data_IF_344620126388
#
_entry.id   IF_344620126388
#
_cell.length_a   1.000
_cell.length_b   1.000
_cell.length_c   1.000
_cell.angle_alpha   90.00
_cell.angle_beta   90.00
_cell.angle_gamma   90.00
#
_symmetry.space_group_name_H-M   'P 1'
#
loop_
_entity.id
_entity.type
_entity.pdbx_description
1 polymer ?
#
# COMPACT_ATOMS: atom_id res chain seq x y z
N UNK A 1 20.55 -18.55 38.04
CA UNK A 1 21.55 -17.69 37.68
C UNK A 1 21.27 -16.37 37.41
N UNK A 2 21.42 -15.39 37.46
CA UNK A 2 20.95 -13.96 38.40
C UNK A 2 20.13 -13.32 37.12
N UNK A 3 19.47 -12.42 37.74
CA UNK A 3 18.51 -11.53 36.91
C UNK A 3 19.19 -10.50 37.47
N UNK A 4 19.49 -9.97 35.80
CA UNK A 4 19.98 -8.41 36.21
C UNK A 4 19.02 -7.48 36.63
N UNK A 5 20.39 -6.67 37.92
CA UNK A 5 19.93 -5.00 38.75
C UNK A 5 19.42 -4.02 37.83
N UNK A 6 18.99 -4.09 37.84
CA UNK A 6 18.85 -2.21 37.46
C UNK A 6 19.07 -1.56 38.38
N UNK A 7 19.80 -0.40 37.59
CA UNK A 7 21.50 0.82 38.02
C UNK A 7 20.02 1.18 39.08
N UNK A 8 20.34 1.54 39.61
CA UNK A 8 20.33 2.51 41.27
C UNK A 8 20.65 3.92 40.38
N UNK A 9 20.07 4.58 40.84
CA UNK A 9 19.70 6.62 40.71
C UNK A 9 20.88 6.95 41.61
N UNK A 10 21.51 7.92 41.86
CA UNK A 10 22.46 7.94 42.82
C UNK A 10 21.01 9.39 43.85
N UNK A 11 21.08 8.85 44.68
CA UNK A 11 20.13 9.77 45.31
C UNK A 11 21.21 11.31 44.99
N UNK A 12 20.11 12.36 45.08
CA UNK A 12 20.81 13.74 44.82
C UNK A 12 20.05 14.98 45.92
N UNK A 13 21.23 15.12 47.14
CA UNK A 13 21.43 15.41 48.18
C UNK A 13 21.48 17.01 47.83
N UNK A 14 20.48 17.90 48.17
CA UNK A 14 19.98 19.01 48.51
C UNK A 14 18.46 19.05 49.41
N UNK A 15 18.73 18.81 50.65
CA UNK A 15 18.43 18.21 51.79
C UNK A 15 16.42 18.41 51.65
N UNK A 16 15.62 17.38 51.17
CA UNK A 16 14.73 17.30 50.85
C UNK A 16 13.69 17.62 52.03
N UNK A 17 14.51 17.48 53.00
CA UNK A 17 14.01 17.37 54.95
C UNK A 17 13.41 18.84 54.92
N UNK A 18 14.51 19.51 54.27
CA UNK A 18 14.21 21.08 54.45
C UNK A 18 12.92 21.95 53.77
N UNK A 19 13.11 21.71 52.45
CA UNK A 19 12.35 21.90 51.54
C UNK A 19 10.45 21.59 51.83
N UNK A 20 10.79 20.21 52.27
CA UNK A 20 9.60 20.12 53.17
C UNK A 20 9.19 20.01 54.38
N UNK A 21 9.89 20.28 55.39
CA UNK A 21 9.37 21.09 56.97
C UNK A 21 9.20 22.60 56.04
N UNK A 22 9.57 23.50 54.91
CA UNK A 22 9.25 24.45 54.57
C UNK A 22 8.02 24.67 54.17
N UNK A 23 7.44 23.60 53.58
CA UNK A 23 6.49 23.84 52.99
C UNK A 23 5.29 22.99 53.58
N UNK A 24 5.62 22.80 55.01
CA UNK A 24 4.89 22.19 56.18
C UNK A 24 4.59 23.37 56.65
N UNK A 25 5.49 23.94 57.01
CA UNK A 25 5.89 25.51 58.02
C UNK A 25 4.75 26.70 57.33
N UNK A 26 4.48 26.56 55.74
CA UNK A 26 4.14 27.56 54.98
C UNK A 26 2.37 27.14 54.88
N UNK A 27 2.15 26.05 55.27
CA UNK A 27 0.70 25.14 55.02
C UNK A 27 0.47 25.21 53.65
N UNK A 28 1.41 24.91 52.48
CA UNK A 28 1.34 24.77 51.46
C UNK A 28 0.54 23.74 50.86
N UNK A 29 1.00 22.60 50.91
CA UNK A 29 0.50 21.26 50.94
C UNK A 29 -1.26 21.18 50.99
N UNK A 30 -1.43 21.95 52.13
CA UNK A 30 -3.09 21.95 52.60
C UNK A 30 -3.65 22.80 51.69
N UNK A 31 -3.13 23.74 50.84
CA UNK A 31 -3.52 24.42 49.96
C UNK A 31 -3.56 24.11 48.38
N UNK A 32 -3.20 22.65 48.33
CA UNK A 32 -3.10 22.00 46.89
C UNK A 32 -2.06 22.51 46.30
N UNK A 33 -0.88 23.18 46.97
CA UNK A 33 0.26 23.90 46.22
C UNK A 33 1.79 22.51 46.76
N UNK A 34 2.07 22.34 45.38
CA UNK A 34 3.18 21.34 45.50
C UNK A 34 4.60 21.97 44.79
N UNK A 35 6.00 21.57 45.47
CA UNK A 35 7.38 21.71 45.27
C UNK A 35 7.52 20.83 44.73
N UNK A 36 8.16 20.98 43.08
CA UNK A 36 8.26 19.73 42.17
C UNK A 36 9.82 20.15 41.53
N UNK A 37 10.69 19.39 41.37
CA UNK A 37 11.88 19.86 40.60
C UNK A 37 12.46 18.66 39.96
N UNK A 38 12.09 19.38 38.33
CA UNK A 38 11.80 18.17 37.32
C UNK A 38 13.09 19.13 36.05
N UNK A 39 13.29 18.46 35.11
CA UNK A 39 13.91 19.29 33.76
C UNK A 39 15.54 20.35 34.64
N UNK A 40 15.85 20.10 35.45
CA UNK A 40 16.55 21.08 35.95
C UNK A 40 16.45 22.44 36.34
N UNK A 41 15.03 22.46 36.71
CA UNK A 41 14.25 23.46 37.37
C UNK A 41 13.71 23.19 38.54
N UNK A 42 13.41 24.09 39.80
CA UNK A 42 12.32 24.16 40.58
C UNK A 42 11.18 25.01 40.62
N UNK A 43 9.93 24.15 40.49
CA UNK A 43 9.01 25.03 40.29
C UNK A 43 7.70 24.65 41.32
N UNK A 44 6.41 25.37 41.39
CA UNK A 44 5.57 25.03 42.17
C UNK A 44 4.37 24.74 40.95
N UNK A 45 3.64 23.61 41.76
CA UNK A 45 2.48 23.17 41.14
C UNK A 45 1.43 23.55 42.07
N UNK A 46 -0.17 23.37 41.30
CA UNK A 46 -1.05 24.29 42.10
C UNK A 46 -2.16 23.23 41.34
N UNK A 47 -2.87 22.09 42.21
CA UNK A 47 -3.91 21.32 42.06
C UNK A 47 -4.98 21.63 42.25
N UNK A 48 -6.05 21.49 41.58
CA UNK A 48 -7.53 21.88 42.31
C UNK A 48 -8.51 21.51 41.01
N UNK A 49 -9.88 21.85 41.04
CA UNK A 49 -10.66 21.12 39.84
C UNK A 49 -11.79 22.55 39.26
N UNK A 50 -12.44 22.49 38.06
CA UNK A 50 -12.96 23.59 37.69
C UNK A 50 -14.19 22.93 37.21
N UNK A 51 -15.36 23.70 37.16
CA UNK A 51 -16.38 22.64 36.91
C UNK A 51 -17.10 22.90 35.69
N UNK A 52 -17.45 22.31 34.20
CA UNK A 52 -17.77 22.28 33.06
C UNK A 52 -19.18 21.06 32.83
N UNK A 53 -20.30 21.80 32.43
CA UNK A 53 -21.01 20.87 32.04
C UNK A 53 -22.11 19.92 32.92
N UNK A 54 -21.62 20.51 34.21
CA UNK A 54 -21.90 19.77 35.78
C UNK A 54 -20.81 18.57 35.37
N UNK A 55 -19.74 18.17 34.86
CA UNK A 55 -18.17 17.52 34.77
C UNK A 55 -16.93 18.47 35.77
N UNK A 56 -16.38 17.37 36.25
CA UNK A 56 -15.19 18.27 37.09
C UNK A 56 -14.38 17.84 36.16
N UNK A 57 -13.86 19.02 36.17
CA UNK A 57 -12.11 18.88 35.39
C UNK A 57 -10.86 19.01 36.44
N UNK A 58 -10.35 18.24 36.64
CA UNK A 58 -9.11 18.73 37.76
C UNK A 58 -8.00 18.55 36.82
N UNK A 59 -7.06 19.76 37.37
CA UNK A 59 -5.76 19.98 36.81
C UNK A 59 -4.70 20.16 38.12
N UNK A 60 -3.23 19.91 37.71
CA UNK A 60 -2.19 20.26 38.15
C UNK A 60 -1.46 20.71 37.37
N UNK A 61 -1.17 21.89 37.76
CA UNK A 61 -0.24 23.06 36.79
C UNK A 61 0.69 24.00 37.15
N UNK A 62 1.74 24.65 36.76
CA UNK A 62 2.32 25.39 36.95
C UNK A 62 1.69 26.54 36.36
N UNK A 63 1.40 27.39 37.59
CA UNK A 63 0.84 28.69 37.65
C UNK A 63 2.23 29.68 36.64
N UNK A 64 2.15 30.78 35.76
CA UNK A 64 2.78 32.02 34.94
C UNK A 64 4.04 31.83 35.45
N UNK A 65 4.04 32.48 36.56
CA UNK A 65 4.96 32.65 37.37
C UNK A 65 5.62 31.47 38.43
N UNK A 66 4.65 30.39 38.07
CA UNK A 66 5.40 29.09 39.22
C UNK A 66 7.05 28.10 38.65
N UNK A 67 7.58 28.86 38.09
CA UNK A 67 8.95 28.51 37.79
C UNK A 67 9.76 29.26 38.70
N UNK A 68 10.11 28.90 39.71
CA UNK A 68 11.20 29.69 40.68
C UNK A 68 12.39 29.99 40.57
N UNK A 69 13.14 28.70 39.95
CA UNK A 69 14.88 28.86 39.75
C UNK A 69 15.59 27.64 39.16
N UNK A 70 16.36 27.64 38.51
CA UNK A 70 17.09 26.47 38.09
C UNK A 70 17.68 26.07 39.45
N UNK A 71 17.68 24.12 39.22
CA UNK A 71 18.23 23.41 40.74
C UNK A 71 19.48 23.88 41.07
N UNK A 72 20.48 24.32 40.53
CA UNK A 72 21.51 24.72 40.87
C UNK A 72 21.52 25.94 42.22
N UNK A 73 20.90 26.88 41.07
CA UNK A 73 20.39 28.06 42.16
C UNK A 73 19.71 27.87 43.22
N UNK A 74 18.59 27.70 43.32
CA UNK A 74 17.98 27.50 44.19
C UNK A 74 18.44 26.51 45.39
N UNK A 75 19.20 25.42 45.22
CA UNK A 75 20.59 24.76 46.56
C UNK A 75 21.11 25.80 47.09
N UNK A 76 21.73 26.93 46.11
CA UNK A 76 22.62 28.14 47.06
C UNK A 76 21.79 29.27 47.77
N UNK A 77 20.50 29.07 47.60
CA UNK A 77 19.25 30.25 48.10
C UNK A 77 19.63 30.07 49.55
N UNK A 78 19.87 30.64 50.58
CA UNK A 78 19.11 30.49 52.16
C UNK A 78 17.77 30.20 52.04
N UNK A 79 17.34 30.08 53.23
CA UNK A 79 15.52 29.27 53.76
C UNK A 79 15.39 30.57 53.84
N UNK A 80 15.92 32.00 54.69
CA UNK A 80 14.73 33.06 54.20
C UNK A 80 14.47 33.67 52.63
N UNK A 81 15.33 33.30 51.98
CA UNK A 81 14.76 33.92 50.36
C UNK A 81 13.78 32.67 49.96
N UNK A 82 14.22 31.34 50.28
CA UNK A 82 13.26 30.06 49.75
C UNK A 82 11.73 30.65 50.43
N UNK A 83 11.65 30.89 51.77
CA UNK A 83 10.62 30.81 52.01
C UNK A 83 9.70 32.38 51.32
N UNK A 84 10.50 33.31 51.45
CA UNK A 84 9.97 34.77 50.73
C UNK A 84 9.31 34.65 48.98
N UNK A 85 10.00 33.52 48.44
CA UNK A 85 9.93 33.51 47.06
C UNK A 85 8.30 32.31 47.21
N UNK A 86 8.17 31.61 47.82
CA UNK A 86 7.16 30.26 48.03
C UNK A 86 6.06 31.31 48.62
N UNK A 87 5.89 32.36 49.34
CA UNK A 87 4.71 33.31 50.04
C UNK A 87 4.83 33.78 48.71
N UNK A 88 5.41 34.45 47.75
CA UNK A 88 4.93 35.44 46.68
C UNK A 88 4.41 34.55 45.52
N UNK A 89 4.99 33.63 45.44
CA UNK A 89 4.44 32.67 44.04
C UNK A 89 3.12 31.77 44.41
N UNK A 90 2.72 31.66 45.39
CA UNK A 90 2.08 30.53 46.25
C UNK A 90 0.84 31.40 47.22
N UNK A 91 1.18 32.56 46.62
CA UNK A 91 -0.48 33.19 47.19
C UNK A 91 -1.41 33.04 46.86
N UNK A 92 -2.68 33.37 47.50
CA UNK A 92 -4.20 32.73 47.11
C UNK A 92 -4.65 33.35 45.51
N UNK A 93 -4.14 34.66 45.66
CA UNK A 93 -4.57 35.29 44.29
C UNK A 93 -3.95 34.78 42.83
N UNK A 94 -2.94 34.06 43.06
CA UNK A 94 -2.16 33.05 42.31
C UNK A 94 -2.91 31.61 41.87
N UNK A 95 -3.13 30.98 42.69
CA UNK A 95 -4.21 29.98 42.74
C UNK A 95 -5.61 30.34 41.98
N UNK A 96 -6.44 31.56 42.58
CA UNK A 96 -7.49 32.03 41.71
C UNK A 96 -7.16 32.57 40.61
N UNK A 97 -6.22 33.11 40.12
CA UNK A 97 -5.81 33.61 38.66
C UNK A 97 -5.58 32.38 37.80
N UNK A 98 -4.59 31.20 37.93
CA UNK A 98 -5.10 29.76 37.68
C UNK A 98 -5.79 29.00 37.42
N UNK A 99 -7.11 28.85 38.80
CA UNK A 99 -8.28 28.62 38.33
C UNK A 99 -8.83 29.05 37.41
N UNK A 100 -9.33 30.52 37.39
CA UNK A 100 -9.89 31.35 36.19
C UNK A 100 -8.92 31.13 35.07
N UNK A 101 -8.18 31.22 34.77
CA UNK A 101 -7.49 30.67 33.26
C UNK A 101 -7.47 29.32 33.35
N UNK A 102 -8.03 28.44 34.00
CA UNK A 102 -8.20 26.98 33.47
C UNK A 102 -9.37 26.57 33.14
N UNK A 103 -10.63 27.38 33.99
CA UNK A 103 -12.25 27.75 33.92
C UNK A 103 -11.98 28.30 32.09
N UNK A 104 -11.63 29.43 31.32
CA UNK A 104 -11.59 30.20 30.21
C UNK A 104 -11.08 29.02 29.29
N UNK A 105 -9.86 28.35 29.41
CA UNK A 105 -9.21 27.54 28.78
C UNK A 105 -10.09 25.85 28.40
N UNK A 106 -10.95 25.55 29.69
CA UNK A 106 -11.30 24.80 29.78
C UNK A 106 -12.91 24.72 28.65
N UNK A 107 -13.60 26.34 29.09
CA UNK A 107 -14.61 26.63 27.92
C UNK A 107 -14.55 26.36 26.73
N UNK A 108 -13.34 27.06 26.53
CA UNK A 108 -12.63 27.62 25.15
C UNK A 108 -12.33 25.97 24.22
N UNK A 109 -11.65 25.66 24.88
CA UNK A 109 -11.65 24.12 24.72
C UNK A 109 -13.10 22.98 23.92
N UNK A 110 -13.82 23.01 25.13
CA UNK A 110 -14.82 22.38 24.68
C UNK A 110 -15.78 22.88 23.86
N UNK A 111 -16.05 23.85 23.73
CA UNK A 111 -16.96 24.66 22.57
C UNK A 111 -16.07 24.46 21.40
N UNK A 112 -14.83 24.12 21.18
CA UNK A 112 -13.89 23.84 19.95
C UNK A 112 -14.54 23.05 19.73
N UNK A 113 -14.46 21.70 20.39
CA UNK A 113 -14.92 20.48 20.68
C UNK A 113 -16.04 20.27 19.72
N UNK A 114 -17.20 20.85 20.72
CA UNK A 114 -18.58 20.48 20.22
C UNK A 114 -18.71 21.25 18.71
N UNK A 115 -18.08 22.21 18.23
CA UNK A 115 -17.95 22.83 16.74
C UNK A 115 -17.81 21.83 15.96
N UNK A 116 -16.68 20.55 16.27
CA UNK A 116 -16.41 19.63 15.44
C UNK A 116 -17.02 18.64 15.75
N UNK A 117 -17.88 18.05 16.72
CA UNK A 117 -18.58 17.07 17.00
C UNK A 117 -17.72 16.10 17.84
N UNK A 118 -16.82 16.52 18.67
CA UNK A 118 -15.48 15.86 19.01
C UNK A 118 -15.51 15.62 20.96
N UNK A 119 -15.21 14.26 21.32
CA UNK A 119 -15.24 14.07 23.01
C UNK A 119 -13.89 15.26 23.48
N UNK A 120 -14.01 16.07 23.95
CA UNK A 120 -13.23 17.17 24.90
C UNK A 120 -12.30 16.34 26.04
N UNK A 121 -12.78 14.99 26.53
CA UNK A 121 -12.63 14.21 27.66
C UNK A 121 -10.93 14.27 27.46
N UNK A 122 -10.72 12.95 26.24
CA UNK A 122 -8.92 13.11 26.15
C UNK A 122 -7.88 14.02 26.52
N UNK A 123 -8.60 14.93 26.00
CA UNK A 123 -8.24 16.77 25.88
C UNK A 123 -7.61 17.09 27.24
N UNK A 124 -8.74 17.32 27.90
CA UNK A 124 -9.00 18.01 29.70
C UNK A 124 -8.03 16.48 30.43
N UNK A 125 -8.16 15.94 30.18
CA UNK A 125 -7.58 14.72 31.38
C UNK A 125 -5.64 15.15 31.23
N UNK A 126 -5.39 15.85 30.12
CA UNK A 126 -4.07 15.92 29.93
C UNK A 126 -3.47 17.20 30.93
N UNK A 127 -4.66 18.41 31.51
CA UNK A 127 -4.34 19.29 32.87
C UNK A 127 -3.82 18.68 34.00
N UNK A 128 -4.62 17.24 33.98
CA UNK A 128 -3.55 16.81 35.67
C UNK A 128 -2.75 15.68 35.18
N UNK A 129 -2.19 15.31 34.12
CA UNK A 129 -1.69 14.13 34.05
C UNK A 129 0.18 14.62 33.54
N UNK A 130 -0.07 16.04 33.09
CA UNK A 130 1.79 16.72 32.29
C UNK A 130 2.53 16.76 33.82
N UNK A 131 3.08 15.83 34.17
CA UNK A 131 4.69 16.09 34.52
C UNK A 131 5.44 17.05 34.44
N UNK A 132 5.18 17.90 33.90
CA UNK A 132 5.97 19.03 33.28
C UNK A 132 6.23 20.18 33.68
N UNK A 133 7.82 20.95 33.46
CA UNK A 133 7.99 22.21 34.44
C UNK A 133 7.26 23.48 33.41
N UNK A 134 6.55 23.53 32.59
CA UNK A 134 6.26 24.29 32.15
C UNK A 134 5.03 25.25 32.34
N UNK A 135 4.79 26.17 32.49
CA UNK A 135 3.58 27.28 33.05
C UNK A 135 2.40 26.75 31.69
N UNK A 136 1.59 26.87 32.81
CA UNK A 136 -0.19 26.27 32.40
C UNK A 136 -0.55 26.79 30.78
N UNK A 137 0.02 28.49 30.45
CA UNK A 137 0.03 28.48 28.75
C UNK A 137 0.77 27.73 28.27
N UNK A 138 1.91 27.02 28.08
CA UNK A 138 2.57 26.20 27.03
C UNK A 138 1.65 24.95 27.19
N UNK A 139 0.82 25.19 28.37
CA UNK A 139 0.18 23.28 28.29
C UNK A 139 -0.98 23.11 27.51
N UNK A 140 -1.52 24.45 27.83
CA UNK A 140 -2.78 24.96 27.06
C UNK A 140 -2.38 25.12 25.17
N UNK A 141 -1.77 26.51 25.11
CA UNK A 141 -1.03 26.09 23.75
C UNK A 141 -0.69 24.31 23.37
N UNK A 142 -0.27 23.43 23.86
CA UNK A 142 -0.19 22.14 23.48
C UNK A 142 -1.18 21.23 23.13
N UNK A 143 -1.71 21.71 24.00
CA UNK A 143 -3.21 21.03 24.07
C UNK A 143 -3.88 21.59 22.86
N UNK A 144 -3.98 23.10 22.81
CA UNK A 144 -4.95 22.89 21.23
C UNK A 144 -3.76 22.63 20.13
N UNK A 145 -2.73 22.66 20.01
CA UNK A 145 -2.17 22.01 18.92
C UNK A 145 -2.49 20.31 18.60
N UNK A 146 -2.85 20.13 19.30
CA UNK A 146 -3.50 18.62 19.41
C UNK A 146 -4.96 18.49 19.07
N UNK A 147 -5.55 19.17 19.88
CA UNK A 147 -7.01 18.93 19.09
C UNK A 147 -6.83 19.65 17.62
N UNK A 148 -6.62 20.40 16.99
CA UNK A 148 -6.26 20.85 15.61
C UNK A 148 -5.60 19.85 15.36
N UNK A 149 -4.17 19.01 15.69
CA UNK A 149 -4.16 17.53 14.44
C UNK A 149 -4.98 16.84 14.80
N UNK A 150 -6.00 16.61 15.59
CA UNK A 150 -6.86 15.76 15.66
C UNK A 150 -8.40 15.94 14.71
N UNK A 151 -8.68 17.13 14.86
CA UNK A 151 -9.90 17.80 13.61
C UNK A 151 -9.35 17.45 11.98
N UNK A 152 -7.87 17.64 11.61
CA UNK A 152 -7.37 17.83 10.39
C UNK A 152 -7.26 15.97 10.24
N UNK A 153 -7.28 15.22 10.92
CA UNK A 153 -7.12 13.94 10.80
C UNK A 153 -8.49 13.30 10.64
N UNK A 154 -9.37 13.49 11.26
CA UNK A 154 -10.60 13.14 11.04
C UNK A 154 -11.14 13.83 10.20
N UNK A 155 -10.92 15.31 9.33
CA UNK A 155 -11.29 15.25 8.55
C UNK A 155 -10.84 14.34 7.05
N UNK A 156 -9.97 14.08 7.37
CA UNK A 156 -8.74 13.51 5.91
C UNK A 156 -9.34 11.84 6.04
N UNK A 157 -9.61 11.61 7.27
CA UNK A 157 -10.58 10.25 7.24
C UNK A 157 -11.79 10.08 6.82
N UNK A 158 -12.96 11.16 6.98
CA UNK A 158 -14.02 11.44 6.56
C UNK A 158 -13.77 11.27 5.18
N UNK A 159 -13.07 12.61 4.62
CA UNK A 159 -12.80 12.31 2.96
C UNK A 159 -12.29 11.68 2.43
N UNK A 160 -11.37 10.70 2.84
CA UNK A 160 -10.78 9.72 2.53
C UNK A 160 -12.12 8.12 2.61
N UNK A 161 -13.35 8.47 3.09
CA UNK A 161 -14.00 7.31 3.24
C UNK A 161 -14.86 7.83 2.22
N UNK A 162 -15.45 9.21 2.22
CA UNK A 162 -16.45 9.55 1.45
C UNK A 162 -15.82 9.35 -0.05
N UNK A 163 -14.69 9.66 -0.07
CA UNK A 163 -13.76 9.18 -1.48
C UNK A 163 -14.29 7.45 -2.20
N UNK A 164 -14.04 7.01 -0.90
CA UNK A 164 -14.23 5.44 -0.83
C UNK A 164 -15.23 4.81 -1.34
N UNK A 165 -16.34 5.74 -0.56
CA UNK A 165 -18.03 5.45 -1.03
C UNK A 165 -18.77 5.80 -2.45
N UNK A 166 -18.00 7.23 -2.57
CA UNK A 166 -17.97 7.66 -4.25
C UNK A 166 -17.77 6.86 -5.33
N UNK A 167 -16.85 5.51 -5.00
CA UNK A 167 -16.42 4.83 -6.03
C UNK A 167 -17.02 3.02 -5.86
N UNK A 168 -18.39 2.83 -6.14
CA UNK A 168 -18.67 2.04 -6.09
C UNK A 168 -18.66 0.58 -7.36
N UNK A 169 -17.21 -0.13 -6.81
CA UNK A 169 -16.42 -0.91 -7.92
C UNK A 169 -17.71 -2.17 -8.31
N UNK A 170 -18.28 -2.22 -7.47
CA UNK A 170 -19.86 -3.21 -7.60
C UNK A 170 -20.22 -2.91 -8.76
N UNK A 171 -20.23 -1.99 -9.68
CA UNK A 171 -20.92 -1.12 -10.88
C UNK A 171 -19.82 -1.47 -11.99
N UNK A 172 -18.78 -1.47 -11.76
CA UNK A 172 -17.59 -1.41 -12.47
C UNK A 172 -17.92 -2.32 -14.04
N UNK A 173 -18.65 -3.89 -13.95
CA UNK A 173 -19.10 -4.29 -14.83
C UNK A 173 -19.99 -3.38 -15.90
N UNK A 174 -21.13 -2.81 -15.32
CA UNK A 174 -21.97 -1.60 -15.88
C UNK A 174 -21.61 -0.66 -16.46
N UNK A 175 -19.87 -0.21 -15.99
CA UNK A 175 -19.79 0.66 -17.38
C UNK A 175 -18.92 0.25 -18.79
N UNK A 176 -19.33 -0.89 -18.68
CA UNK A 176 -19.04 -1.77 -20.51
C UNK A 176 -20.64 -1.79 -20.68
N UNK A 177 -21.27 -1.17 -21.49
CA UNK A 177 -22.64 -0.94 -22.07
C UNK A 177 -22.80 -1.63 -23.09
N UNK A 178 -21.75 -1.91 -23.84
CA UNK A 178 -22.08 -3.01 -25.41
C UNK A 178 -21.86 -4.35 -24.93
N UNK A 179 -20.95 -4.86 -24.13
CA UNK A 179 -20.42 -6.30 -23.44
C UNK A 179 -22.01 -6.45 -22.57
N UNK A 180 -22.14 -5.67 -21.79
CA UNK A 180 -23.51 -5.96 -20.81
C UNK A 180 -24.72 -6.06 -21.99
N UNK A 181 -25.11 -5.71 -22.47
CA UNK A 181 -26.48 -5.65 -23.56
C UNK A 181 -25.98 -6.57 -24.45
N UNK A 182 -25.09 -7.72 -24.40
CA UNK A 182 -24.91 -8.73 -25.20
C UNK A 182 -25.20 -9.84 -24.11
N UNK A 183 -26.07 -11.23 -24.96
CA UNK A 183 -25.54 -12.70 -24.05
C UNK A 183 -24.40 -13.18 -24.84
N UNK A 184 -23.66 -13.34 -23.61
CA UNK A 184 -22.05 -13.64 -23.96
C UNK A 184 -22.07 -15.04 -23.34
N UNK A 185 -21.24 -15.90 -23.53
CA UNK A 185 -20.68 -17.27 -23.41
C UNK A 185 -19.12 -17.10 -22.98
N UNK A 186 -18.75 -17.96 -22.23
CA UNK A 186 -17.55 -17.96 -21.29
C UNK A 186 -16.89 -19.39 -21.41
N UNK A 187 -15.71 -19.80 -21.88
CA UNK A 187 -15.25 -20.93 -22.23
C UNK A 187 -13.86 -20.51 -22.22
N UNK A 188 -13.51 -21.48 -20.78
CA UNK A 188 -12.56 -21.17 -20.25
C UNK A 188 -11.77 -22.67 -20.05
N UNK A 189 -10.29 -22.41 -21.11
CA UNK A 189 -9.03 -23.25 -21.79
C UNK A 189 -7.68 -23.02 -20.63
N UNK A 190 -8.10 -24.36 -19.48
CA UNK A 190 -7.20 -24.19 -18.38
C UNK A 190 -6.44 -25.61 -18.78
N UNK A 191 -4.98 -24.95 -18.73
CA UNK A 191 -4.30 -26.34 -18.02
C UNK A 191 -2.30 -25.67 -17.75
N UNK A 192 -1.47 -26.26 -17.80
CA UNK A 192 -0.17 -26.40 -17.56
C UNK A 192 0.63 -25.66 -18.51
N UNK A 193 1.22 -24.91 -18.77
CA UNK A 193 2.39 -24.62 -20.03
C UNK A 193 2.47 -25.42 -20.61
N UNK A 194 2.56 -25.48 -22.07
CA UNK A 194 2.91 -26.40 -22.96
C UNK A 194 1.49 -27.99 -23.30
N UNK A 195 0.21 -27.06 -23.11
CA UNK A 195 -0.90 -28.00 -22.91
C UNK A 195 -1.19 -28.02 -24.23
N UNK A 196 -1.42 -27.00 -24.98
CA UNK A 196 -2.00 -26.51 -26.37
C UNK A 196 -2.99 -25.67 -26.39
N UNK A 197 -3.53 -25.00 -25.24
CA UNK A 197 -4.56 -24.29 -24.67
C UNK A 197 -4.60 -23.22 -25.47
N UNK A 198 -3.57 -22.32 -26.16
CA UNK A 198 -3.87 -20.71 -26.53
C UNK A 198 -3.71 -21.75 -28.48
N UNK A 199 -3.22 -22.63 -28.54
CA UNK A 199 -3.85 -23.18 -29.80
C UNK A 199 -5.08 -23.56 -29.80
N UNK A 200 -5.59 -24.18 -29.04
CA UNK A 200 -7.04 -23.95 -29.50
C UNK A 200 -8.39 -23.44 -29.18
N UNK A 201 -7.82 -22.20 -28.97
CA UNK A 201 -8.68 -20.80 -28.36
C UNK A 201 -8.41 -19.98 -30.12
N UNK A 202 -6.92 -19.85 -30.51
CA UNK A 202 -6.70 -19.26 -31.65
C UNK A 202 -7.31 -20.04 -33.03
N UNK A 203 -7.51 -21.36 -32.89
CA UNK A 203 -8.11 -22.24 -34.24
C UNK A 203 -10.29 -21.41 -34.16
N UNK A 204 -10.44 -21.25 -32.88
CA UNK A 204 -11.72 -20.69 -32.86
C UNK A 204 -11.99 -19.17 -33.09
N UNK A 205 -11.40 -19.00 -32.95
CA UNK A 205 -11.06 -17.53 -33.37
C UNK A 205 -10.44 -17.31 -34.73
N UNK A 206 -9.66 -17.70 -35.66
CA UNK A 206 -9.65 -17.81 -36.53
C UNK A 206 -11.05 -18.55 -37.39
N UNK A 207 -11.27 -19.50 -37.25
CA UNK A 207 -12.88 -19.83 -37.56
C UNK A 207 -13.78 -18.71 -37.24
N UNK A 208 -14.10 -17.91 -36.59
CA UNK A 208 -14.92 -16.43 -36.20
C UNK A 208 -14.76 -16.16 -37.67
N UNK A 209 -16.38 -15.34 -37.92
CA UNK A 209 -16.31 -14.40 -38.91
C UNK A 209 -15.96 -12.72 -37.94
N UNK A 210 -15.46 -12.45 -36.80
CA UNK A 210 -14.77 -11.58 -36.74
C UNK A 210 -14.49 -11.85 -34.83
N UNK A 211 -13.07 -11.56 -34.84
CA UNK A 211 -12.57 -11.42 -33.15
C UNK A 211 -11.70 -10.58 -32.95
N UNK A 212 -10.81 -10.82 -31.56
CA UNK A 212 -10.05 -9.86 -31.27
C UNK A 212 -9.34 -11.34 -29.92
N UNK A 213 -8.14 -10.95 -29.99
CA UNK A 213 -6.83 -11.51 -29.23
C UNK A 213 -6.35 -10.93 -28.50
N UNK A 214 -6.08 -10.88 -26.93
CA UNK A 214 -6.07 -10.04 -26.44
C UNK A 214 -4.55 -10.52 -25.36
N UNK A 215 -3.52 -10.06 -25.38
CA UNK A 215 -2.22 -10.48 -25.47
C UNK A 215 -1.79 -9.88 -23.77
N UNK A 216 -1.11 -10.67 -22.91
CA UNK A 216 -0.40 -10.47 -21.72
C UNK A 216 1.10 -9.27 -22.22
N UNK A 217 1.62 -9.69 -23.45
CA UNK A 217 2.83 -8.91 -24.10
C UNK A 217 3.11 -8.78 -25.17
N UNK A 218 3.57 -7.82 -25.63
CA UNK A 218 3.15 -6.82 -27.19
C UNK A 218 4.25 -8.10 -28.02
N UNK A 219 5.34 -8.75 -27.15
CA UNK A 219 5.87 -10.12 -28.28
C UNK A 219 4.59 -11.19 -28.51
N UNK A 220 3.42 -11.15 -27.90
CA UNK A 220 2.90 -11.91 -27.95
C UNK A 220 1.22 -11.62 -29.04
N UNK A 221 1.18 -10.56 -28.46
CA UNK A 221 0.04 -9.68 -29.77
C UNK A 221 0.89 -10.05 -31.38
N UNK A 222 2.17 -9.36 -30.97
CA UNK A 222 2.48 -9.84 -32.73
C UNK A 222 2.88 -11.07 -33.08
N UNK A 223 3.26 -11.83 -32.11
CA UNK A 223 3.52 -13.54 -32.51
C UNK A 223 2.12 -13.98 -33.24
N UNK A 224 0.94 -13.58 -32.10
CA UNK A 224 -0.11 -14.06 -32.64
C UNK A 224 -1.44 -13.21 -33.78
N UNK A 225 -0.16 -11.79 -34.08
CA UNK A 225 -1.04 -11.00 -35.08
C UNK A 225 -0.51 -11.66 -36.62
N UNK A 226 0.93 -12.33 -36.41
CA UNK A 226 1.44 -13.34 -37.51
C UNK A 226 1.06 -14.67 -37.69
N UNK A 227 0.70 -15.32 -36.70
CA UNK A 227 -0.40 -16.11 -36.85
C UNK A 227 -1.78 -16.30 -37.42
N UNK A 228 -2.21 -15.23 -37.07
CA UNK A 228 -3.84 -15.22 -37.44
C UNK A 228 -3.84 -14.57 -39.23
N UNK A 229 -2.45 -13.67 -39.59
CA UNK A 229 -2.17 -13.22 -40.92
C UNK A 229 -2.37 -14.57 -41.79
N UNK A 230 -1.39 -15.91 -41.38
CA UNK A 230 -1.04 -16.89 -41.93
C UNK A 230 -2.62 -17.93 -41.76
N UNK A 231 -3.24 -17.86 -41.12
CA UNK A 231 -4.83 -18.24 -41.38
C UNK A 231 -5.88 -17.47 -42.22
N UNK A 232 -6.09 -18.47 -42.75
CA UNK A 232 -7.30 -18.66 -43.79
C UNK A 232 -8.77 -18.75 -44.00
N UNK A 233 -9.87 -17.75 -44.23
CA UNK A 233 -10.94 -17.94 -44.10
C UNK A 233 -12.06 -17.92 -45.17
N UNK A 234 -13.01 -19.06 -45.68
CA UNK A 234 -13.03 -18.89 -46.60
C UNK A 234 -12.44 -18.81 -48.40
N UNK A 235 -10.98 -19.41 -48.40
CA UNK A 235 -10.00 -19.42 -48.73
C UNK A 235 -9.27 -17.87 -49.14
N UNK A 236 -9.44 -17.39 -48.53
CA UNK A 236 -8.59 -15.70 -48.43
C UNK A 236 -8.17 -16.11 -47.13
N UNK A 237 -6.44 -14.64 -47.31
CA UNK A 237 -5.91 -14.39 -45.91
C UNK A 237 -6.67 -14.03 -44.90
N UNK A 238 -6.84 -13.98 -43.59
CA UNK A 238 -6.99 -13.50 -43.03
C UNK A 238 -6.73 -11.64 -42.69
N UNK A 239 -7.13 -10.87 -42.68
CA UNK A 239 -7.39 -9.52 -42.50
C UNK A 239 -7.21 -9.10 -40.96
N UNK A 240 -6.23 -9.05 -40.53
CA UNK A 240 -5.86 -8.65 -38.74
C UNK A 240 -4.86 -7.24 -38.55
N UNK A 241 -5.74 -6.68 -37.50
CA UNK A 241 -4.85 -5.36 -37.50
C UNK A 241 -4.26 -6.04 -36.17
N UNK A 242 -3.09 -5.10 -35.76
CA UNK A 242 -2.29 -4.94 -34.83
C UNK A 242 -2.20 -3.83 -33.93
N UNK A 243 -3.23 -3.84 -32.65
CA UNK A 243 -2.98 -2.73 -31.77
C UNK A 243 -2.33 -2.86 -30.54
N UNK A 244 -0.97 -2.08 -30.14
CA UNK A 244 -0.55 -2.08 -28.84
C UNK A 244 -0.18 -0.76 -28.79
N UNK A 245 0.02 -0.70 -27.05
CA UNK A 245 0.66 1.01 -26.69
C UNK A 245 1.33 1.37 -27.53
N UNK A 246 2.34 0.95 -28.03
CA UNK A 246 2.86 1.61 -28.84
C UNK A 246 3.58 1.66 -30.08
N UNK A 247 2.77 0.55 -31.18
CA UNK A 247 2.31 0.31 -32.05
C UNK A 247 1.10 0.04 -32.84
N UNK A 248 0.66 0.52 -33.51
CA UNK A 248 -0.80 0.34 -34.36
C UNK A 248 -0.55 -0.05 -35.96
N UNK A 249 -1.17 -1.47 -36.51
CA UNK A 249 -1.17 -1.53 -38.03
C UNK A 249 -2.44 -1.61 -37.73
N UNK A 250 -3.04 -0.71 -38.37
CA UNK A 250 -4.54 -0.82 -39.35
C UNK A 250 -4.74 -1.45 -40.36
N UNK A 251 -5.52 -2.60 -40.69
CA UNK A 251 -5.29 -3.54 -42.14
C UNK A 251 -6.80 -2.96 -42.32
N UNK A 252 -7.36 -2.18 -43.75
CA UNK A 252 -8.24 -1.59 -43.87
C UNK A 252 -9.57 -2.75 -44.29
N UNK A 253 -10.46 -3.26 -43.45
CA UNK A 253 -11.98 -4.06 -43.69
C UNK A 253 -10.77 -5.47 -43.01
N UNK A 254 -10.16 -5.18 -41.92
CA UNK A 254 -9.77 -6.18 -40.41
C UNK A 254 -10.82 -6.53 -40.01
N UNK A 255 -11.38 -8.01 -40.08
CA UNK A 255 -12.14 -8.51 -39.20
C UNK A 255 -11.58 -8.97 -38.02
N UNK A 256 -10.55 -9.20 -38.01
CA UNK A 256 -9.76 -9.38 -37.25
C UNK A 256 -8.57 -8.75 -36.15
N UNK A 257 -8.26 -8.65 -34.87
CA UNK A 257 -7.78 -7.89 -34.10
C UNK A 257 -6.81 -8.73 -32.97
N UNK A 258 -5.46 -8.06 -33.05
CA UNK A 258 -4.19 -8.60 -32.23
C UNK A 258 -3.97 -7.63 -31.55
N UNK A 259 -4.04 -8.35 -30.32
CA UNK A 259 -3.95 -6.77 -29.27
C UNK A 259 -3.14 -7.23 -27.94
N UNK A 260 -2.42 -6.21 -27.30
CA UNK A 260 -2.43 -6.01 -25.88
C UNK A 260 -3.53 -5.90 -25.20
N UNK A 261 -3.82 -6.53 -23.91
CA UNK A 261 -5.09 -6.39 -23.20
C UNK A 261 -5.33 -5.31 -22.77
N UNK A 262 -4.47 -4.55 -22.61
CA UNK A 262 -5.00 -2.73 -22.10
C UNK A 262 -5.50 -2.30 -23.10
N UNK A 263 -5.08 -2.53 -24.29
CA UNK A 263 -5.73 -1.49 -25.34
C UNK A 263 -6.92 -2.38 -26.44
N UNK A 264 -7.52 -3.03 -25.54
CA UNK A 264 -8.92 -3.54 -25.64
C UNK A 264 -9.76 -2.63 -26.56
N UNK A 265 -10.66 -2.92 -27.18
CA UNK A 265 -11.74 -1.74 -28.43
C UNK A 265 -13.15 -2.42 -27.24
N UNK A 266 -13.67 -1.94 -26.24
CA UNK A 266 -14.86 -2.11 -25.79
C UNK A 266 -16.38 -1.58 -26.46
N UNK A 267 -16.63 -0.97 -27.82
CA UNK A 267 -17.21 -0.44 -28.89
C UNK A 267 -17.82 -1.19 -29.84
N UNK A 268 -16.68 -2.17 -30.46
CA UNK A 268 -16.81 -2.95 -31.91
C UNK A 268 -17.10 -3.84 -31.10
N UNK A 269 -18.49 -5.16 -31.36
CA UNK A 269 -18.60 -5.90 -31.11
C UNK A 269 -18.35 -6.80 -32.13
N UNK A 270 -17.42 -7.97 -31.75
CA UNK A 270 -17.09 -9.24 -32.36
C UNK A 270 -17.86 -10.66 -31.58
N UNK A 271 -17.31 -11.94 -33.24
CA UNK A 271 -17.84 -12.90 -32.66
C UNK A 271 -17.16 -13.54 -31.43
N UNK A 272 -15.62 -13.76 -31.56
CA UNK A 272 -14.21 -14.18 -30.65
C UNK A 272 -14.08 -13.63 -30.05
N UNK A 273 -13.44 -13.32 -28.62
CA UNK A 273 -12.66 -12.83 -27.82
C UNK A 273 -11.45 -13.56 -27.30
N UNK A 274 -10.42 -14.03 -27.61
CA UNK A 274 -9.36 -14.89 -26.70
C UNK A 274 -8.65 -13.76 -25.61
N UNK A 275 -8.76 -13.66 -24.49
CA UNK A 275 -8.19 -13.38 -23.55
C UNK A 275 -7.27 -14.15 -22.98
N UNK A 276 -5.64 -14.25 -22.94
CA UNK A 276 -4.41 -15.32 -22.93
C UNK A 276 -4.12 -14.46 -21.43
N UNK A 277 -3.24 -15.57 -21.08
CA UNK A 277 -3.20 -15.97 -19.22
C UNK A 277 -3.71 -14.91 -18.32
N UNK A 278 -4.99 -15.84 -18.82
CA UNK A 278 -5.93 -15.28 -17.37
C UNK A 278 -5.88 -15.24 -16.09
N UNK A 279 -4.64 -16.06 -15.20
CA UNK A 279 -4.54 -15.82 -14.35
C UNK A 279 -3.93 -14.67 -13.57
N UNK A 280 -3.38 -13.94 -15.03
CA UNK A 280 -2.70 -12.66 -14.62
C UNK A 280 -4.29 -11.37 -13.69
N UNK A 281 -5.46 -12.08 -14.08
CA UNK A 281 -6.29 -11.64 -12.65
C UNK A 281 -5.71 -11.08 -11.41
N UNK A 282 -5.03 -11.94 -11.28
CA UNK A 282 -4.54 -11.81 -9.54
C UNK A 282 -3.12 -11.01 -9.40
N UNK A 283 -2.89 -10.37 -10.64
CA UNK A 283 -1.61 -9.35 -10.94
C UNK A 283 -2.07 -8.02 -9.87
N UNK A 284 -0.89 -8.13 -9.00
CA UNK A 284 -1.63 -6.45 -8.19
C UNK A 284 -1.53 -5.18 -9.64
N UNK A 285 -0.30 -5.20 -10.32
CA UNK A 285 -0.48 -3.71 -10.60
C UNK A 285 -1.16 -3.80 -12.24
N UNK A 286 -1.22 -4.85 -13.12
CA UNK A 286 -1.57 -4.93 -14.10
C UNK A 286 -3.11 -5.58 -14.29
N UNK A 287 -3.42 -6.38 -12.99
CA UNK A 287 -4.69 -7.33 -13.01
C UNK A 287 -5.80 -6.44 -13.65
N UNK A 288 -5.39 -5.54 -13.06
CA UNK A 288 -6.99 -4.27 -13.59
C UNK A 288 -7.50 -4.67 -15.30
N UNK A 289 -6.93 -4.95 -16.22
CA UNK A 289 -6.65 -4.91 -17.22
C UNK A 289 -7.58 -5.98 -17.62
N UNK A 290 -7.02 -6.83 -16.91
CA UNK A 290 -7.54 -8.27 -17.24
C UNK A 290 -9.43 -8.42 -16.45
N UNK A 291 -9.35 -7.36 -15.71
CA UNK A 291 -10.63 -7.68 -15.11
C UNK A 291 -11.71 -6.91 -15.82
N UNK A 292 -10.90 -5.87 -16.92
CA UNK A 292 -11.77 -4.84 -17.65
C UNK A 292 -11.97 -5.55 -19.06
N UNK A 293 -10.94 -6.26 -19.41
CA UNK A 293 -11.54 -7.38 -20.40
C UNK A 293 -12.67 -8.67 -20.24
N UNK A 294 -12.61 -8.87 -19.30
CA UNK A 294 -13.56 -10.29 -18.59
C UNK A 294 -14.99 -9.60 -19.05
N UNK A 295 -15.04 -8.46 -18.01
CA UNK A 295 -15.85 -7.93 -18.28
C UNK A 295 -16.56 -7.19 -19.25
N UNK A 296 -15.82 -6.11 -19.63
CA UNK A 296 -15.88 -5.26 -21.36
C UNK A 296 -15.29 -6.31 -22.39
N UNK A 297 -15.08 -7.32 -22.64
CA UNK A 297 -15.23 -7.23 -24.31
C UNK A 297 -16.51 -7.64 -24.92
N UNK A 298 -16.67 -7.22 -25.89
CA UNK A 298 -17.65 -6.97 -26.57
C UNK A 298 -17.83 -8.32 -27.90
N UNK A 299 -17.90 -9.56 -27.04
CA UNK A 299 -17.75 -10.58 -27.92
C UNK A 299 -19.10 -11.57 -27.22
N UNK A 300 -19.74 -12.32 -28.66
CA UNK A 300 -20.59 -13.22 -28.10
C UNK A 300 -20.14 -14.38 -27.65
N UNK A 301 -18.71 -14.94 -27.71
CA UNK A 301 -17.64 -16.00 -26.79
C UNK A 301 -16.78 -15.16 -26.83
N UNK A 302 -16.28 -15.69 -25.37
CA UNK A 302 -15.01 -15.30 -24.38
C UNK A 302 -13.91 -16.20 -24.65
N UNK A 303 -13.29 -16.84 -24.64
CA UNK A 303 -12.07 -17.60 -24.80
C UNK A 303 -10.88 -16.71 -23.03
N UNK A 304 -11.15 -17.92 -22.17
CA UNK A 304 -10.68 -17.60 -21.31
C UNK A 304 -9.33 -18.36 -20.96
N UNK A 305 -8.19 -17.81 -21.46
CA UNK A 305 -6.73 -19.01 -21.26
C UNK A 305 -6.30 -18.82 -20.52
N UNK A 306 -5.61 -19.82 -20.06
CA UNK A 306 -4.68 -19.64 -18.42
C UNK A 306 -3.91 -20.84 -17.92
N UNK A 307 -3.54 -20.46 -16.66
CA UNK A 307 -3.55 -21.54 -15.70
C UNK A 307 -4.94 -21.99 -15.10
N UNK A 308 -5.01 -23.56 -14.55
CA UNK A 308 -6.14 -23.75 -13.57
C UNK A 308 -5.92 -23.30 -12.50
N UNK A 309 -5.63 -22.86 -11.75
CA UNK A 309 -5.64 -21.62 -10.84
C UNK A 309 -5.92 -20.47 -10.81
N UNK A 310 -6.53 -20.11 -12.20
CA UNK A 310 -7.24 -18.90 -12.30
C UNK A 310 -8.69 -19.09 -11.93
N UNK A 311 -9.15 -20.67 -12.23
CA UNK A 311 -10.84 -21.26 -12.22
C UNK A 311 -11.40 -20.69 -11.55
N UNK A 312 -11.36 -20.77 -10.34
CA UNK A 312 -11.97 -20.04 -8.86
C UNK A 312 -12.43 -18.45 -9.40
N UNK A 313 -11.56 -18.09 -9.71
CA UNK A 313 -11.55 -16.23 -10.53
C UNK A 313 -12.29 -16.09 -11.58
N UNK A 314 -12.58 -17.13 -12.39
CA UNK A 314 -13.31 -17.21 -13.62
C UNK A 314 -14.38 -17.89 -13.31
N UNK A 315 -15.10 -18.24 -12.53
CA UNK A 315 -16.31 -19.18 -12.07
C UNK A 315 -17.03 -17.89 -10.98
N UNK A 316 -16.16 -16.95 -10.21
CA UNK A 316 -16.93 -16.08 -9.43
C UNK A 316 -17.21 -15.06 -10.19
N UNK A 317 -16.46 -14.59 -11.87
CA UNK A 317 -16.54 -13.16 -12.67
C UNK A 317 -18.12 -14.17 -13.79
N UNK A 318 -17.65 -15.03 -13.90
CA UNK A 318 -18.88 -15.27 -14.46
C UNK A 318 -20.40 -15.38 -13.96
N UNK A 319 -20.43 -15.61 -12.86
CA UNK A 319 -21.45 -15.67 -11.93
C UNK A 319 -21.79 -13.88 -11.79
N UNK A 320 -21.39 -13.31 -11.02
CA UNK A 320 -20.96 -12.25 -11.03
C UNK A 320 -21.88 -11.48 -12.61
N UNK A 321 -21.08 -11.71 -13.62
CA UNK A 321 -21.65 -11.32 -15.28
C UNK A 321 -22.72 -12.01 -15.89
N UNK A 322 -23.37 -12.95 -15.14
CA UNK A 322 -24.70 -13.71 -15.73
C UNK A 322 -24.27 -14.51 -16.74
N UNK A 323 -22.86 -14.86 -17.24
CA UNK A 323 -22.51 -15.74 -18.13
C UNK A 323 -22.53 -17.10 -18.16
N UNK A 324 -23.13 -17.83 -19.34
CA UNK A 324 -22.24 -19.14 -18.98
C UNK A 324 -21.53 -19.23 -19.68
N UNK A 325 -20.63 -20.40 -18.37
CA UNK A 325 -19.33 -20.55 -18.62
C UNK A 325 -19.04 -22.43 -18.95
N UNK A 326 -18.26 -22.49 -19.64
CA UNK A 326 -17.74 -23.78 -19.72
C UNK A 326 -16.09 -24.29 -19.76
N UNK A 327 -15.96 -25.29 -19.41
CA UNK A 327 -14.27 -25.32 -18.79
C UNK A 327 -13.72 -26.13 -19.01
N UNK A 328 -12.73 -26.38 -20.21
CA UNK A 328 -11.80 -27.66 -20.75
C UNK A 328 -10.71 -27.49 -19.73
N UNK A 329 -10.21 -28.48 -19.08
CA UNK A 329 -9.14 -28.65 -18.29
C UNK A 329 -7.95 -29.43 -19.17
N UNK A 330 -6.56 -29.26 -19.92
CA UNK A 330 -5.68 -29.45 -20.49
C UNK A 330 -4.87 -29.86 -19.73
N UNK A 331 -4.21 -31.29 -20.13
CA UNK A 331 -3.08 -31.70 -19.73
C UNK A 331 -1.70 -31.47 -20.36
N UNK A 332 -0.32 -31.43 -19.87
CA UNK A 332 0.72 -31.08 -20.22
C UNK A 332 1.25 -32.46 -21.70
N UNK A 333 1.53 -31.60 -22.72
CA UNK A 333 1.66 -32.54 -24.20
C UNK A 333 2.76 -33.76 -23.94
N UNK A 334 4.08 -32.50 -23.23
CA UNK A 334 5.49 -33.19 -23.15
C UNK A 334 6.06 -33.64 -21.51
N UNK A 335 6.29 -34.47 -21.17
CA UNK A 335 6.88 -34.99 -20.04
C UNK A 335 7.38 -33.74 -19.72
N UNK A 336 7.43 -33.35 -18.06
CA UNK A 336 8.40 -32.52 -17.02
C UNK A 336 8.42 -33.32 -16.26
N UNK A 337 10.27 -33.42 -15.78
CA UNK A 337 10.96 -34.19 -14.60
C UNK A 337 11.95 -33.10 -13.92
N UNK A 338 11.99 -33.38 -12.78
CA UNK A 338 13.15 -32.62 -12.24
C UNK A 338 14.60 -33.38 -12.15
N UNK A 339 15.33 -33.18 -12.65
CA UNK A 339 16.38 -33.71 -12.50
C UNK A 339 17.35 -34.15 -10.87
N UNK A 340 17.62 -35.29 -10.27
CA UNK A 340 17.86 -35.49 -8.84
C UNK A 340 18.89 -35.05 -8.54
N UNK A 341 19.89 -34.19 -9.28
CA UNK A 341 21.01 -33.43 -8.56
C UNK A 341 21.13 -31.71 -9.49
N UNK A 342 21.26 -30.62 -8.85
CA UNK A 342 21.88 -29.69 -9.17
C UNK A 342 23.02 -30.00 -9.97
N UNK A 343 23.02 -28.71 -11.13
CA UNK A 343 23.99 -28.42 -12.60
C UNK A 343 25.62 -28.91 -11.47
N UNK A 344 25.28 -27.71 -10.52
CA UNK A 344 26.55 -27.60 -9.67
C UNK A 344 28.29 -26.75 -9.93
N UNK A 345 28.75 -27.27 -11.11
CA UNK A 345 29.87 -26.72 -12.05
C UNK A 345 29.20 -26.21 -13.41
N UNK A 346 29.63 -25.11 -13.78
CA UNK A 346 29.52 -24.74 -15.27
C UNK A 346 30.65 -25.41 -16.15
N UNK A 347 30.73 -26.29 -16.03
CA UNK A 347 31.28 -27.51 -17.09
C UNK A 347 30.08 -28.25 -17.55
N UNK A 348 29.09 -28.45 -16.63
CA UNK A 348 28.02 -29.14 -16.41
C UNK A 348 27.23 -29.17 -17.70
N UNK A 349 27.34 -27.84 -18.23
CA UNK A 349 26.10 -27.02 -19.06
C UNK A 349 26.10 -27.71 -20.12
N UNK A 350 25.24 -27.66 -20.90
CA UNK A 350 25.39 -29.08 -22.27
C UNK A 350 24.34 -27.95 -23.50
N UNK A 351 24.73 -28.38 -24.46
CA UNK A 351 24.12 -27.20 -25.53
C UNK A 351 22.61 -27.61 -25.43
N UNK A 352 21.36 -26.64 -25.46
CA UNK A 352 20.30 -26.66 -25.08
C UNK A 352 19.89 -26.42 -23.79
N UNK A 353 20.88 -25.92 -23.07
CA UNK A 353 20.56 -25.67 -21.47
C UNK A 353 20.05 -24.04 -21.48
N UNK A 354 18.95 -23.87 -20.62
CA UNK A 354 18.79 -22.62 -20.31
C UNK A 354 19.48 -21.92 -18.65
N UNK A 355 19.20 -21.21 -18.57
CA UNK A 355 20.20 -20.32 -17.65
C UNK A 355 19.45 -18.89 -17.25
N UNK A 356 18.87 -19.58 -16.20
CA UNK A 356 17.74 -18.13 -15.76
C UNK A 356 18.43 -17.84 -14.68
N UNK A 357 18.63 -16.66 -14.98
CA UNK A 357 19.12 -15.26 -13.94
C UNK A 357 17.85 -14.08 -13.54
N UNK A 358 18.03 -13.63 -12.20
CA UNK A 358 17.14 -12.66 -12.00
C UNK A 358 17.88 -11.27 -12.16
N UNK A 359 18.56 -11.01 -12.48
CA UNK A 359 19.41 -9.68 -12.81
C UNK A 359 20.12 -9.60 -14.07
N UNK A 360 19.64 -7.89 -14.76
CA UNK A 360 20.57 -8.15 -15.82
C UNK A 360 22.30 -8.41 -15.53
N UNK A 361 22.36 -8.11 -14.46
CA UNK A 361 24.02 -8.10 -14.02
C UNK A 361 24.41 -9.32 -14.49
N UNK A 362 23.51 -10.34 -13.65
CA UNK A 362 23.76 -12.06 -13.73
C UNK A 362 23.71 -12.50 -14.76
N UNK A 363 22.59 -11.95 -15.99
CA UNK A 363 22.74 -12.66 -17.31
C UNK A 363 23.91 -12.54 -18.15
N UNK A 364 24.45 -11.03 -18.37
CA UNK A 364 25.82 -10.32 -18.59
C UNK A 364 26.86 -11.53 -18.34
N UNK A 365 27.07 -11.81 -16.65
CA UNK A 365 28.21 -12.01 -16.54
C UNK A 365 27.80 -13.75 -16.41
N UNK A 366 27.07 -14.52 -16.55
CA UNK A 366 27.18 -15.67 -16.63
C UNK A 366 27.30 -15.64 -18.43
N UNK A 367 26.69 -14.98 -19.36
CA UNK A 367 27.05 -14.76 -20.53
C UNK A 367 28.66 -15.11 -20.67
N UNK A 368 29.42 -14.42 -20.04
CA UNK A 368 31.00 -14.25 -19.94
C UNK A 368 31.35 -15.30 -19.90
N UNK A 369 30.87 -15.90 -18.68
CA UNK A 369 31.30 -17.19 -17.83
C UNK A 369 31.47 -18.26 -19.00
N UNK A 370 30.11 -18.54 -19.55
CA UNK A 370 29.73 -19.44 -20.20
C UNK A 370 30.86 -19.31 -21.83
N UNK A 371 30.80 -18.16 -21.95
CA UNK A 371 31.49 -18.19 -23.51
C UNK A 371 33.08 -18.15 -23.20
N UNK A 372 33.64 -18.00 -22.19
CA UNK A 372 35.15 -18.03 -21.54
C UNK A 372 35.34 -19.86 -21.71
N UNK A 373 34.44 -20.68 -21.13
CA UNK A 373 33.92 -22.36 -21.48
C UNK A 373 33.97 -22.89 -23.20
N UNK A 374 33.76 -21.63 -23.89
CA UNK A 374 33.93 -22.13 -25.19
C UNK A 374 32.20 -22.50 -25.90
N UNK A 375 31.47 -22.19 -25.03
CA UNK A 375 30.24 -22.19 -25.40
C UNK A 375 29.72 -20.85 -26.19
N UNK A 376 28.76 -21.09 -26.92
CA UNK A 376 28.00 -19.79 -27.99
C UNK A 376 26.87 -19.24 -26.61
N UNK A 377 26.88 -18.42 -26.68
CA UNK A 377 25.01 -17.64 -25.40
C UNK A 377 24.59 -16.77 -26.57
N UNK A 378 23.17 -17.02 -26.48
CA UNK A 378 21.96 -16.40 -26.56
C UNK A 378 21.50 -15.51 -25.10
N UNK A 379 21.87 -14.50 -25.15
CA UNK A 379 21.04 -13.64 -23.96
C UNK A 379 19.37 -12.92 -24.50
N UNK A 380 18.67 -13.18 -23.39
CA UNK A 380 17.36 -12.71 -23.25
C UNK A 380 17.10 -11.84 -22.12
N UNK A 381 17.10 -10.50 -22.38
CA UNK A 381 16.38 -9.95 -20.51
C UNK A 381 15.31 -8.48 -21.15
N UNK A 382 14.65 -8.47 -20.00
CA UNK A 382 13.00 -7.60 -20.07
C UNK A 382 13.22 -6.43 -21.31
N UNK A 383 14.49 -5.18 -20.86
CA UNK A 383 15.19 -4.33 -21.89
C UNK A 383 15.53 -4.26 -23.11
N UNK A 384 15.52 -5.35 -23.72
CA UNK A 384 15.75 -5.70 -25.24
C UNK A 384 14.66 -5.89 -26.01
N UNK A 385 15.08 -4.77 -27.17
CA UNK A 385 13.88 -4.47 -28.60
C UNK A 385 13.62 -5.84 -28.99
N UNK A 386 12.11 -5.82 -29.38
CA UNK A 386 11.57 -6.96 -29.55
C UNK A 386 12.49 -7.66 -30.75
N UNK A 387 13.23 -6.97 -31.92
CA UNK A 387 13.88 -7.99 -32.86
C UNK A 387 15.34 -8.00 -32.22
N UNK A 388 15.76 -7.72 -31.48
CA UNK A 388 17.13 -8.39 -30.62
C UNK A 388 16.74 -9.89 -30.28
N UNK A 389 15.55 -9.45 -29.22
CA UNK A 389 15.04 -10.43 -28.43
C UNK A 389 14.86 -12.14 -29.74
N UNK A 390 14.02 -11.51 -30.80
CA UNK A 390 13.55 -12.30 -31.90
C UNK A 390 14.66 -13.17 -32.07
N UNK A 391 15.74 -12.30 -32.76
CA UNK A 391 17.26 -12.65 -33.37
C UNK A 391 17.92 -13.61 -32.26
N UNK A 392 18.07 -13.08 -31.15
CA UNK A 392 18.45 -14.05 -29.88
C UNK A 392 18.15 -15.59 -30.06
N UNK A 393 16.26 -15.87 -29.39
CA UNK A 393 15.75 -16.67 -29.57
C UNK A 393 15.94 -17.41 -30.72
N UNK A 394 15.87 -16.60 -31.88
CA UNK A 394 15.81 -17.38 -33.74
C UNK A 394 17.74 -18.74 -33.38
N UNK A 395 18.96 -17.60 -32.63
CA UNK A 395 20.17 -18.10 -32.45
C UNK A 395 20.07 -19.39 -31.83
N UNK A 396 19.43 -19.31 -30.59
CA UNK A 396 19.37 -20.76 -29.71
C UNK A 396 18.66 -21.59 -30.74
N UNK A 397 17.45 -21.49 -31.47
CA UNK A 397 16.40 -22.55 -31.93
C UNK A 397 17.05 -22.70 -33.43
N UNK A 398 17.86 -22.39 -33.67
CA UNK A 398 18.88 -22.66 -34.86
C UNK A 398 19.80 -23.71 -34.49
N UNK A 399 20.67 -23.96 -33.34
CA UNK A 399 22.20 -23.82 -32.80
C UNK A 399 23.42 -23.24 -33.10
N UNK A 400 22.70 -22.06 -33.72
CA UNK A 400 24.06 -21.25 -33.80
C UNK A 400 24.43 -20.11 -31.94
N UNK A 401 23.50 -20.70 -31.21
CA UNK A 401 23.39 -20.26 -29.56
C UNK A 401 23.77 -21.88 -28.56
N UNK A 402 24.66 -22.33 -28.62
CA UNK A 402 24.72 -23.40 -27.78
C UNK A 402 23.66 -22.94 -26.62
N UNK A 403 23.86 -22.28 -25.65
CA UNK A 403 23.03 -22.39 -24.26
C UNK A 403 22.50 -20.69 -24.55
N UNK A 404 21.36 -20.55 -23.59
CA UNK A 404 20.62 -19.37 -23.78
C UNK A 404 20.15 -18.34 -22.11
#
# INVERSE_FOLDING_TARGET
MTAPTAPSIPASDGDPAEDDDLMRQLGLGERGVALAKAEGRVFLRMSGSVEYGGRHVEYDLVPTQGVLAKSSKWRKMDTGTRAALLRERADEAVADELRGHVQDFVQELADACDDCDMDAEPFLHALSDMQVSEPAGMVFDRIRMRLEHAVEREMEEQHAERTRQSINLAEYPASFDVARRMKRKFIAVLGPTNSGKTHMAMEALGKAPSGVYLAPLRLLALENYERLQEMQQHGQPLKVSLVTGEERRLVPGATHVASTVEMLDTQTPVDVAVIDEIQMLSDRDRGAAWTAAVCGAPARVVYLVGAPEARRAIEVLAARLECELEVHLLKRKGPLTMEPSAVRKLSNLRRGDAVICFSRREVLMWRDMVTEMGLSVATVYGNLSPEVRRAQAQRFREGSADVV
#
